data_IF_057365972905
#
_entry.id   IF_057365972905
#
_cell.length_a   1.000
_cell.length_b   1.000
_cell.length_c   1.000
_cell.angle_alpha   90.00
_cell.angle_beta   90.00
_cell.angle_gamma   90.00
#
_symmetry.space_group_name_H-M   'P 1'
#
loop_
_entity.id
_entity.type
_entity.pdbx_description
1 polymer ?
#
# COMPACT_ATOMS: atom_id res chain seq x y z
N UNK A 1 -7.86 9.54 19.12
CA UNK A 1 -7.22 7.91 18.73
C UNK A 1 -8.50 7.75 17.52
N UNK A 2 -7.94 7.54 16.25
CA UNK A 2 -8.88 6.70 14.67
C UNK A 2 -9.08 5.22 15.25
N UNK A 3 -9.80 4.70 15.28
CA UNK A 3 -9.83 2.84 15.43
C UNK A 3 -10.42 2.30 14.30
N UNK A 4 -9.34 1.99 13.36
CA UNK A 4 -9.44 0.85 11.69
C UNK A 4 -9.45 -0.50 12.57
N UNK A 5 -10.94 -1.09 12.35
CA UNK A 5 -11.01 -2.75 12.78
C UNK A 5 -10.80 -3.80 10.76
N UNK A 6 -10.38 -4.51 10.63
CA UNK A 6 -9.75 -4.51 9.36
C UNK A 6 -9.88 -6.71 9.41
N UNK A 7 -10.14 -6.94 8.28
CA UNK A 7 -9.72 -8.78 8.16
C UNK A 7 -9.51 -9.32 7.01
N UNK A 8 -8.85 -9.79 6.60
CA UNK A 8 -8.69 -10.83 5.33
C UNK A 8 -9.67 -11.73 5.56
N UNK A 9 -10.80 -11.40 4.47
CA UNK A 9 -11.82 -12.74 3.80
C UNK A 9 -11.71 -14.34 3.93
N UNK A 10 -12.30 -14.66 4.35
CA UNK A 10 -12.01 -16.39 4.60
C UNK A 10 -10.69 -16.74 5.21
N UNK A 11 -10.82 -18.20 5.24
CA UNK A 11 -9.76 -18.80 5.56
C UNK A 11 -9.02 -19.85 4.39
N UNK A 12 -8.07 -20.66 5.03
CA UNK A 12 -7.33 -21.71 4.32
C UNK A 12 -7.89 -23.10 3.65
N UNK A 13 -9.01 -23.21 4.67
CA UNK A 13 -9.83 -24.37 4.19
C UNK A 13 -11.32 -23.37 3.71
N UNK A 14 -11.92 -22.62 3.15
CA UNK A 14 -12.69 -21.95 3.05
C UNK A 14 -13.12 -22.67 1.37
N UNK A 15 -14.07 -23.29 1.47
CA UNK A 15 -14.39 -24.21 -0.27
C UNK A 15 -14.53 -23.13 -1.15
N UNK A 16 -13.68 -23.49 -2.44
CA UNK A 16 -13.79 -22.81 -3.88
C UNK A 16 -13.46 -21.43 -3.88
N UNK A 17 -12.93 -21.30 -2.24
CA UNK A 17 -12.30 -19.87 -2.07
C UNK A 17 -10.66 -19.64 -2.99
N UNK A 18 -10.33 -20.12 -4.09
CA UNK A 18 -9.11 -20.39 -4.96
C UNK A 18 -8.98 -19.79 -6.14
N UNK A 19 -7.38 -19.32 -6.71
CA UNK A 19 -7.86 -18.83 -8.03
C UNK A 19 -8.11 -20.62 -8.55
N UNK A 20 -8.34 -20.58 -9.93
CA UNK A 20 -8.43 -21.70 -10.80
C UNK A 20 -6.86 -22.13 -11.53
N UNK A 21 -6.78 -23.37 -11.46
CA UNK A 21 -5.96 -23.81 -11.91
C UNK A 21 -4.88 -23.63 -13.19
N UNK A 22 -5.48 -23.38 -14.27
CA UNK A 22 -5.75 -22.98 -15.51
C UNK A 22 -4.98 -21.37 -15.43
N UNK A 23 -5.31 -20.40 -14.14
CA UNK A 23 -4.87 -19.47 -14.54
C UNK A 23 -3.21 -19.34 -13.22
N UNK A 24 -3.46 -19.93 -12.23
CA UNK A 24 -2.14 -20.18 -11.08
C UNK A 24 -2.46 -21.96 -11.24
N UNK A 25 -1.48 -22.68 -11.32
CA UNK A 25 -1.63 -23.95 -11.17
C UNK A 25 -1.31 -24.46 -9.11
N UNK A 26 -0.46 -23.41 -8.84
CA UNK A 26 -0.64 -23.65 -7.12
C UNK A 26 -1.89 -23.41 -6.63
N UNK A 27 -3.18 -22.92 -7.35
CA UNK A 27 -4.32 -22.76 -6.73
C UNK A 27 -4.25 -21.91 -5.59
N UNK A 28 -3.64 -20.90 -5.64
CA UNK A 28 -3.54 -20.04 -4.43
C UNK A 28 -4.69 -19.15 -4.15
N UNK A 29 -4.71 -20.02 -2.42
CA UNK A 29 -5.93 -19.48 -1.89
C UNK A 29 -6.64 -17.70 -1.83
N UNK A 30 -7.67 -17.51 -1.75
CA UNK A 30 -8.52 -16.34 -1.92
C UNK A 30 -7.49 -15.32 -0.40
N UNK A 31 -7.82 -16.29 0.67
CA UNK A 31 -7.47 -16.11 1.85
C UNK A 31 -6.03 -15.18 1.67
N UNK A 32 -4.98 -15.95 1.32
CA UNK A 32 -3.57 -15.88 1.14
C UNK A 32 -2.96 -14.83 0.43
N UNK A 33 -3.78 -14.25 -0.48
CA UNK A 33 -4.09 -12.72 -0.98
C UNK A 33 -4.38 -12.07 -0.72
N UNK A 34 -5.56 -11.85 0.25
CA UNK A 34 -6.20 -11.11 1.56
C UNK A 34 -5.01 -10.59 2.56
N UNK A 35 -4.56 -11.58 3.41
CA UNK A 35 -3.61 -11.77 4.35
C UNK A 35 -2.71 -10.96 3.89
N UNK A 36 -1.98 -11.00 2.46
CA UNK A 36 -0.62 -10.32 2.10
C UNK A 36 -1.10 -8.58 1.92
N UNK A 37 -2.90 -8.28 1.58
CA UNK A 37 -2.97 -7.05 1.40
C UNK A 37 -3.18 -6.54 3.28
N UNK A 38 -3.91 -7.18 3.72
CA UNK A 38 -3.97 -7.18 5.53
C UNK A 38 -2.87 -6.83 6.57
N UNK A 39 -1.58 -7.49 6.03
CA UNK A 39 -0.49 -7.19 6.72
C UNK A 39 0.30 -6.14 6.23
N UNK A 40 0.32 -5.76 4.42
CA UNK A 40 0.79 -4.48 4.23
C UNK A 40 -0.08 -3.06 4.44
N UNK A 41 -1.43 -3.32 4.76
CA UNK A 41 -2.40 -2.42 5.57
C UNK A 41 -1.96 -2.06 6.64
N UNK A 42 -1.82 -3.17 7.78
CA UNK A 42 -1.24 -3.20 8.98
C UNK A 42 -0.12 -2.24 9.57
N UNK A 43 0.90 -2.54 8.06
CA UNK A 43 2.62 -1.83 7.79
C UNK A 43 2.64 -0.21 7.51
N UNK A 44 0.83 0.18 6.71
CA UNK A 44 0.88 1.26 6.15
C UNK A 44 0.14 2.11 7.38
N UNK A 45 -0.50 1.70 8.48
CA UNK A 45 -1.81 2.15 9.31
C UNK A 45 -0.50 3.04 10.00
N UNK A 46 0.95 2.05 10.51
CA UNK A 46 1.87 2.77 11.21
C UNK A 46 2.67 3.59 10.75
N UNK A 47 2.12 4.48 9.66
CA UNK A 47 2.68 5.98 9.29
C UNK A 47 1.84 7.16 9.84
N UNK A 48 0.75 6.86 10.54
CA UNK A 48 -0.14 7.95 10.52
C UNK A 48 -0.52 8.04 12.23
N UNK A 49 -1.06 9.19 12.50
CA UNK A 49 -0.92 9.84 14.12
C UNK A 49 -1.93 9.36 14.33
N UNK A 50 -2.17 9.15 15.51
CA UNK A 50 -3.26 8.78 16.24
C UNK A 50 -4.08 7.32 15.70
N UNK A 51 -3.66 6.84 14.79
CA UNK A 51 -4.74 5.15 14.41
C UNK A 51 -3.96 4.36 15.12
N UNK A 52 -5.24 3.63 15.76
CA UNK A 52 -5.17 2.25 16.09
C UNK A 52 -5.81 1.05 15.20
N UNK A 53 -5.36 -0.24 14.81
CA UNK A 53 -6.06 -1.34 14.09
C UNK A 53 -5.70 -2.37 14.89
N UNK A 54 -6.70 -2.94 14.73
CA UNK A 54 -7.61 -4.27 14.96
C UNK A 54 -8.14 -5.02 14.30
N UNK A 55 -7.04 -6.22 14.12
CA UNK A 55 -7.51 -7.36 13.12
C UNK A 55 -8.04 -8.09 13.43
N UNK A 56 -9.75 -8.76 12.98
CA UNK A 56 -10.93 -9.50 13.25
C UNK A 56 -10.40 -11.06 12.91
N UNK A 57 -10.00 -11.31 12.27
CA UNK A 57 -9.91 -12.46 11.68
C UNK A 57 -8.75 -13.53 12.34
N UNK A 58 -8.60 -14.83 12.12
CA UNK A 58 -7.10 -15.88 12.24
C UNK A 58 -5.88 -15.29 11.36
N UNK A 59 -5.25 -14.25 11.79
CA UNK A 59 -3.52 -13.95 11.16
C UNK A 59 -2.84 -15.61 10.72
N UNK A 60 -3.40 -16.34 11.34
CA UNK A 60 -2.36 -18.23 10.73
C UNK A 60 -3.97 -18.12 9.52
N UNK A 61 -4.69 -17.97 9.55
CA UNK A 61 -5.92 -18.64 8.37
C UNK A 61 -6.07 -19.87 8.78
N UNK A 62 -5.96 -20.42 9.86
CA UNK A 62 -6.34 -22.04 10.31
C UNK A 62 -7.32 -22.30 10.68
N UNK A 63 -7.51 -21.11 11.60
CA UNK A 63 -8.85 -20.85 12.28
C UNK A 63 -10.41 -20.30 11.90
N UNK A 64 -11.41 -20.61 11.53
CA UNK A 64 -12.27 -20.04 11.06
C UNK A 64 -13.25 -18.98 11.78
N UNK A 65 -13.11 -18.08 11.57
CA UNK A 65 -13.82 -16.98 12.46
C UNK A 65 -14.82 -16.47 11.34
N UNK A 66 -16.15 -16.50 11.60
CA UNK A 66 -16.95 -16.23 10.79
C UNK A 66 -17.40 -14.77 11.21
N UNK A 67 -18.29 -14.58 10.12
CA UNK A 67 -18.41 -12.82 9.99
C UNK A 67 -19.21 -12.26 11.34
N UNK A 68 -20.15 -13.15 11.93
CA UNK A 68 -20.49 -12.27 13.38
C UNK A 68 -19.70 -12.51 14.25
N UNK A 69 -18.97 -13.27 14.78
CA UNK A 69 -17.74 -12.91 15.64
C UNK A 69 -16.41 -11.67 14.99
N UNK A 70 -16.15 -11.73 13.96
CA UNK A 70 -15.30 -10.53 13.03
C UNK A 70 -15.95 -9.38 13.35
N UNK A 71 -17.17 -8.88 13.17
CA UNK A 71 -18.12 -8.01 13.67
C UNK A 71 -18.27 -7.62 14.79
N UNK A 72 -18.59 -8.70 15.76
CA UNK A 72 -18.87 -8.18 17.40
C UNK A 72 -17.49 -8.41 17.51
N UNK A 73 -16.12 -8.26 17.47
CA UNK A 73 -14.81 -8.20 17.98
C UNK A 73 -14.76 -6.35 17.37
N UNK A 74 -14.68 -6.13 15.69
CA UNK A 74 -14.98 -4.41 15.52
C UNK A 74 -15.79 -3.85 16.83
N UNK A 75 -17.13 -4.53 16.81
CA UNK A 75 -18.24 -3.40 17.71
C UNK A 75 -17.81 -3.44 18.91
N UNK A 76 -17.33 -4.46 19.61
CA UNK A 76 -17.02 -4.44 21.30
C UNK A 76 -15.07 -3.44 21.75
N UNK A 77 -14.96 -3.45 20.22
CA UNK A 77 -13.55 -2.45 20.42
C UNK A 77 -13.88 -1.32 20.03
N UNK A 78 -14.80 -0.53 19.67
CA UNK A 78 -15.11 0.63 19.31
C UNK A 78 -14.80 1.09 18.50
N UNK A 79 -14.93 0.23 16.91
CA UNK A 79 -14.46 0.57 15.46
C UNK A 79 -14.47 2.09 15.05
N UNK A 80 -14.22 3.09 14.61
CA UNK A 80 -14.61 3.94 13.77
C UNK A 80 -14.67 4.09 12.11
N UNK A 81 -13.89 2.54 11.69
CA UNK A 81 -14.09 1.82 10.78
C UNK A 81 -13.93 0.61 10.87
N UNK A 82 -14.38 -0.03 9.80
CA UNK A 82 -14.26 -1.61 9.62
C UNK A 82 -13.95 -2.02 7.43
N UNK A 83 -13.03 -2.21 7.95
CA UNK A 83 -12.65 -2.90 6.37
C UNK A 83 -12.36 -4.60 5.92
N UNK A 84 -12.86 -4.86 5.48
CA UNK A 84 -13.33 -6.45 4.60
C UNK A 84 -12.25 -6.58 3.48
N UNK A 85 -11.33 -7.16 3.53
CA UNK A 85 -10.35 -7.47 2.29
C UNK A 85 -10.44 -8.74 1.83
N UNK A 86 -11.03 -8.92 0.09
CA UNK A 86 -11.23 -9.77 -0.38
C UNK A 86 -10.39 -9.27 -2.42
N UNK A 87 -11.05 -10.91 -2.62
CA UNK A 87 -10.59 -10.70 -3.87
C UNK A 87 -11.93 -11.30 -4.99
N UNK A 88 -12.47 -10.85 -5.54
CA UNK A 88 -13.62 -11.92 -6.29
C UNK A 88 -13.40 -12.81 -7.57
N UNK A 89 -14.56 -13.19 -7.95
CA UNK A 89 -14.56 -13.75 -9.20
C UNK A 89 -16.01 -13.90 -10.08
N UNK A 90 -15.91 -14.40 -11.27
CA UNK A 90 -17.41 -14.42 -12.16
C UNK A 90 -16.53 -13.78 -13.57
N UNK A 91 -15.40 -14.06 -13.53
CA UNK A 91 -15.28 -13.55 -14.91
C UNK A 91 -14.90 -15.04 -15.89
N UNK A 92 -15.07 -16.08 -15.14
CA UNK A 92 -14.96 -17.36 -15.55
C UNK A 92 -13.60 -17.35 -16.73
N UNK A 93 -12.30 -16.71 -16.80
CA UNK A 93 -11.34 -16.71 -17.43
C UNK A 93 -10.97 -15.76 -18.77
N UNK A 94 -12.09 -14.77 -18.84
CA UNK A 94 -11.83 -13.62 -19.55
C UNK A 94 -11.05 -12.83 -19.22
N UNK A 95 -11.18 -11.83 -20.09
CA UNK A 95 -10.42 -10.21 -19.62
C UNK A 95 -11.24 -9.09 -19.01
N UNK A 96 -10.36 -8.76 -18.41
CA UNK A 96 -10.80 -7.43 -17.11
C UNK A 96 -11.32 -7.62 -15.97
N UNK A 97 -12.14 -6.96 -15.19
CA UNK A 97 -12.19 -6.92 -13.77
C UNK A 97 -12.07 -5.84 -13.06
N UNK A 98 -11.18 -5.83 -12.15
CA UNK A 98 -10.46 -4.69 -11.54
C UNK A 98 -10.77 -4.47 -10.01
N UNK A 99 -10.85 -3.47 -9.39
CA UNK A 99 -11.12 -3.48 -7.98
C UNK A 99 -12.25 -2.94 -8.19
N UNK A 100 -12.68 -3.62 -7.02
CA UNK A 100 -14.37 -3.04 -6.77
C UNK A 100 -14.46 -2.74 -5.43
N UNK A 101 -15.64 -1.56 -5.04
CA UNK A 101 -15.26 -1.75 -3.51
C UNK A 101 -17.01 -1.43 -2.99
N UNK A 102 -17.55 -1.84 -1.66
CA UNK A 102 -18.86 -1.72 -1.60
C UNK A 102 -18.98 -1.11 0.14
N UNK A 103 -20.49 -0.96 0.44
CA UNK A 103 -20.72 -0.15 1.09
C UNK A 103 -22.02 -0.59 1.80
N UNK A 104 -22.76 -0.52 2.79
CA UNK A 104 -24.12 -0.65 3.35
C UNK A 104 -24.91 -0.06 2.36
N UNK A 105 -25.83 -0.38 1.75
CA UNK A 105 -26.95 0.29 1.38
C UNK A 105 -27.34 1.88 2.44
N UNK A 106 -27.60 3.05 1.12
CA UNK A 106 -27.95 3.74 2.65
C UNK A 106 -27.08 4.48 3.33
N UNK A 107 -25.67 4.10 3.82
CA UNK A 107 -24.69 4.40 4.39
C UNK A 107 -24.21 5.32 3.81
N UNK A 108 -23.97 6.64 4.16
CA UNK A 108 -23.17 7.90 3.59
C UNK A 108 -21.75 8.21 4.14
N UNK A 109 -21.54 7.50 5.71
CA UNK A 109 -20.03 7.84 5.66
C UNK A 109 -19.47 6.41 4.79
N UNK A 110 -20.11 5.02 5.61
CA UNK A 110 -19.49 3.58 4.31
C UNK A 110 -18.87 4.09 2.77
N UNK A 111 -20.01 4.53 2.00
CA UNK A 111 -19.97 5.36 0.58
C UNK A 111 -18.38 6.55 0.51
N UNK A 112 -18.29 7.53 1.77
CA UNK A 112 -16.83 8.48 1.70
C UNK A 112 -16.42 7.58 1.67
N UNK A 113 -15.99 6.43 2.90
CA UNK A 113 -14.96 5.49 2.83
C UNK A 113 -14.38 4.85 1.91
N UNK A 114 -15.54 4.10 1.03
CA UNK A 114 -15.17 3.05 -0.43
C UNK A 114 -15.06 4.20 -1.42
N UNK A 115 -15.54 5.35 -1.45
CA UNK A 115 -15.18 5.89 -2.82
C UNK A 115 -14.10 6.43 -2.48
N UNK A 116 -13.53 7.18 -1.49
CA UNK A 116 -11.81 7.72 -1.13
C UNK A 116 -11.31 6.43 -1.42
N UNK A 117 -11.28 5.15 -0.74
CA UNK A 117 -10.16 3.93 -0.76
C UNK A 117 -10.19 3.32 -2.69
N UNK A 118 -11.39 3.72 -3.45
CA UNK A 118 -11.07 2.91 -4.46
C UNK A 118 -10.46 4.23 -5.41
N UNK A 119 -10.77 5.57 -5.41
CA UNK A 119 -9.92 6.40 -6.22
C UNK A 119 -8.54 6.15 -5.46
N UNK A 120 -7.91 6.21 -4.16
CA UNK A 120 -6.73 6.46 -4.05
C UNK A 120 -5.85 4.92 -4.71
N UNK A 121 -6.57 3.52 -4.79
CA UNK A 121 -6.05 2.23 -5.37
C UNK A 121 -6.07 3.12 -6.51
N UNK A 122 -6.85 3.24 -7.54
CA UNK A 122 -6.50 3.92 -8.81
C UNK A 122 -5.84 4.74 -9.20
N UNK A 123 -5.81 5.82 -8.82
CA UNK A 123 -4.75 6.85 -8.34
C UNK A 123 -2.94 6.53 -8.38
N UNK A 124 -2.96 5.06 -7.34
CA UNK A 124 -1.86 4.53 -6.99
C UNK A 124 -1.18 3.94 -7.96
N UNK A 125 -2.06 3.13 -9.41
CA UNK A 125 -1.63 2.30 -10.49
C UNK A 125 -2.73 1.04 -10.23
N UNK A 126 -3.46 0.21 -9.12
CA UNK A 126 -4.66 -0.17 -8.86
C UNK A 126 -5.42 -1.12 -9.97
N UNK A 127 -5.53 -1.90 -10.15
CA UNK A 127 -6.36 -2.17 -11.53
C UNK A 127 -7.84 -1.69 -11.65
N UNK A 128 -7.61 -0.82 -12.79
CA UNK A 128 -9.02 -0.19 -12.97
C UNK A 128 -10.26 -0.80 -14.14
N UNK A 129 -9.10 -2.38 -14.91
CA UNK A 129 -10.02 -2.70 -15.08
C UNK A 129 -11.33 -1.96 -15.92
N UNK A 130 -12.56 -3.00 -16.19
CA UNK A 130 -13.43 -2.52 -17.22
C UNK A 130 -14.86 -2.64 -17.00
N UNK A 131 -15.33 -2.66 -15.49
CA UNK A 131 -16.47 -2.70 -14.30
C UNK A 131 -17.07 -1.06 -15.44
N UNK A 132 -18.73 -1.58 -15.68
CA UNK A 132 -18.86 -0.09 -15.77
C UNK A 132 -19.37 0.32 -14.21
N UNK A 133 -19.61 -0.36 -13.03
CA UNK A 133 -19.94 -0.02 -11.99
C UNK A 133 -18.81 -0.60 -10.73
N UNK A 134 -17.98 -0.04 -10.52
CA UNK A 134 -16.90 -1.00 -9.52
C UNK A 134 -17.35 -0.14 -8.36
N UNK A 135 -18.18 0.54 -7.55
CA UNK A 135 -18.68 1.06 -6.96
C UNK A 135 -20.29 0.78 -6.80
N UNK A 136 -20.94 -0.03 -5.75
CA UNK A 136 -21.56 -0.42 -5.54
C UNK A 136 -22.24 -0.26 -3.69
N UNK A 137 -23.41 -0.75 -3.42
CA UNK A 137 -23.86 -0.41 -2.30
C UNK A 137 -24.55 -2.30 -2.54
N UNK A 138 -24.01 -3.02 -1.41
CA UNK A 138 -24.40 -4.19 -1.17
C UNK A 138 -24.80 -4.18 0.31
N UNK A 139 -26.02 -5.29 0.58
CA UNK A 139 -26.41 -5.86 1.97
C UNK A 139 -25.22 -7.31 2.28
N UNK A 140 -24.28 -6.78 2.47
CA UNK A 140 -23.45 -8.05 2.86
C UNK A 140 -23.48 -8.19 4.46
N UNK A 141 -23.24 -9.48 4.84
CA UNK A 141 -22.93 -9.50 6.34
C UNK A 141 -22.10 -8.97 6.97
N UNK A 142 -20.73 -8.65 6.63
CA UNK A 142 -19.69 -8.04 7.24
C UNK A 142 -20.18 -6.56 7.18
N UNK A 143 -20.53 -5.82 5.98
CA UNK A 143 -20.97 -4.62 6.22
C UNK A 143 -22.54 -4.20 6.95
N UNK A 144 -23.67 -4.90 6.95
CA UNK A 144 -24.81 -5.09 7.77
C UNK A 144 -24.67 -5.16 9.42
N UNK A 145 -23.88 -6.36 10.05
CA UNK A 145 -23.56 -6.51 11.35
C UNK A 145 -22.62 -5.77 12.32
N UNK A 146 -22.15 -4.73 11.49
CA UNK A 146 -21.11 -3.40 12.23
C UNK A 146 -22.19 -2.56 12.28
N UNK A 147 -21.81 -1.32 13.57
CA UNK A 147 -22.57 -0.12 13.97
C UNK A 147 -21.54 0.64 13.69
N UNK A 148 -20.46 0.68 12.54
CA UNK A 148 -19.76 1.70 12.21
C UNK A 148 -19.56 1.68 11.11
N UNK A 149 -18.75 2.87 10.47
CA UNK A 149 -19.07 2.81 8.82
C UNK A 149 -18.44 1.55 8.63
N UNK A 150 -18.59 0.64 7.06
CA UNK A 150 -17.95 -0.23 7.29
C UNK A 150 -17.77 -0.42 5.33
N UNK A 151 -16.51 -1.05 4.97
CA UNK A 151 -16.23 -1.25 3.83
C UNK A 151 -16.11 -2.34 3.20
N UNK A 152 -16.37 -3.32 2.06
CA UNK A 152 -15.78 -4.50 1.57
C UNK A 152 -15.09 -4.16 0.25
N UNK A 153 -13.92 -4.30 0.32
CA UNK A 153 -12.93 -3.85 -0.56
C UNK A 153 -12.39 -5.58 -1.75
N UNK A 154 -13.03 -5.46 -2.80
CA UNK A 154 -12.56 -6.58 -3.73
C UNK A 154 -11.38 -6.10 -4.80
N UNK A 155 -10.10 -6.61 -4.58
CA UNK A 155 -8.78 -6.01 -5.29
C UNK A 155 -8.62 -6.94 -6.45
N UNK A 156 -9.33 -7.23 -7.16
CA UNK A 156 -9.19 -7.82 -8.20
C UNK A 156 -9.85 -9.06 -8.71
N UNK A 157 -9.58 -9.63 -9.69
CA UNK A 157 -10.54 -10.73 -9.98
C UNK A 157 -9.67 -12.24 -9.77
N UNK A 158 -9.67 -13.25 -8.97
CA UNK A 158 -9.48 -14.02 -9.23
C UNK A 158 -9.32 -15.26 -10.43
N UNK A 159 -10.54 -15.16 -11.03
CA UNK A 159 -10.51 -15.92 -12.04
C UNK A 159 -10.25 -14.97 -13.53
N UNK A 160 -9.45 -14.16 -13.84
CA UNK A 160 -9.46 -13.59 -14.88
C UNK A 160 -8.22 -13.72 -15.24
N UNK A 161 -7.62 -13.53 -16.71
CA UNK A 161 -6.39 -14.05 -17.19
C UNK A 161 -6.31 -12.17 -17.46
N UNK A 162 -6.41 -10.94 -16.71
CA UNK A 162 -5.97 -10.33 -16.87
C UNK A 162 -5.83 -9.91 -15.28
N UNK A 163 -5.88 -9.89 -14.39
CA UNK A 163 -5.79 -9.37 -13.07
C UNK A 163 -5.37 -10.59 -12.70
N UNK A 164 -5.68 -12.18 -12.58
CA UNK A 164 -5.03 -13.32 -11.90
C UNK A 164 -3.17 -13.08 -11.75
N UNK A 165 -2.36 -12.85 -12.94
CA UNK A 165 -0.73 -12.45 -12.71
C UNK A 165 -0.77 -11.27 -11.77
N UNK A 166 -1.45 -10.14 -12.03
CA UNK A 166 -1.06 -9.05 -11.17
C UNK A 166 -1.76 -9.14 -9.68
N UNK A 167 -2.51 -9.97 -9.26
CA UNK A 167 -3.07 -9.98 -7.87
C UNK A 167 -2.43 -11.14 -7.11
N UNK A 168 -1.59 -12.08 -7.67
CA UNK A 168 -0.45 -13.14 -7.36
C UNK A 168 0.71 -12.07 -6.92
N UNK A 169 1.06 -11.22 -6.99
CA UNK A 169 2.35 -10.24 -7.23
C UNK A 169 2.12 -9.90 -5.43
N UNK A 170 3.51 -10.00 -4.93
CA UNK A 170 3.20 -8.89 -3.93
C UNK A 170 3.60 -7.13 -3.83
N UNK A 171 4.23 -6.87 -4.79
CA UNK A 171 3.79 -5.39 -5.56
C UNK A 171 2.63 -5.04 -5.55
N UNK A 172 1.29 -6.07 -6.13
CA UNK A 172 0.19 -5.51 -6.00
C UNK A 172 -0.62 -5.12 -4.71
N UNK A 173 -0.15 -6.35 -3.83
CA UNK A 173 -0.79 -6.31 -2.47
C UNK A 173 -0.10 -5.18 -1.84
N UNK A 174 0.79 -4.84 -2.10
CA UNK A 174 1.43 -3.68 -0.68
C UNK A 174 1.11 -1.98 -1.64
N UNK A 175 0.62 -2.39 -2.86
CA UNK A 175 0.17 -1.21 -3.57
C UNK A 175 -1.32 -0.83 -3.08
N UNK A 176 -1.75 -1.55 -3.26
CA UNK A 176 -3.83 -1.62 -2.50
C UNK A 176 -3.11 -1.34 -1.28
N UNK A 177 -2.86 -1.92 -0.47
CA UNK A 177 -2.72 -2.02 0.88
C UNK A 177 -2.35 -0.18 1.86
N UNK A 178 -1.10 -0.04 0.40
CA UNK A 178 -0.71 1.73 1.20
C UNK A 178 -1.75 2.74 0.71
N UNK A 179 -2.34 2.39 -0.55
CA UNK A 179 -3.41 3.17 -1.38
C UNK A 179 -4.94 2.95 -0.34
N UNK A 180 -4.94 2.00 -0.19
CA UNK A 180 -6.52 1.82 0.99
C UNK A 180 -6.42 2.37 2.30
N UNK A 181 -4.87 2.65 2.82
CA UNK A 181 -4.89 3.42 4.10
C UNK A 181 -4.83 4.75 3.50
N UNK A 182 -4.11 5.68 2.91
CA UNK A 182 -4.11 6.58 2.07
C UNK A 182 -5.73 7.52 1.60
N UNK A 183 -6.59 6.29 1.01
CA UNK A 183 -8.07 6.27 1.05
C UNK A 183 -8.87 7.10 2.35
N UNK A 184 -8.22 5.95 3.58
CA UNK A 184 -8.44 6.13 4.75
C UNK A 184 -8.91 7.19 5.45
N UNK A 185 -7.15 7.67 5.32
CA UNK A 185 -6.67 8.99 6.16
C UNK A 185 -7.49 10.39 5.10
N UNK A 186 -7.32 10.60 3.84
CA UNK A 186 -7.95 11.14 3.06
C UNK A 186 -9.85 11.48 3.54
N UNK A 187 -10.24 10.21 3.64
CA UNK A 187 -11.60 10.67 4.30
C UNK A 187 -11.76 10.83 5.45
N UNK A 188 -10.86 10.44 6.71
CA UNK A 188 -10.88 10.92 8.32
C UNK A 188 -10.33 11.78 8.39
N UNK A 189 -9.39 12.70 7.19
CA UNK A 189 -8.37 13.33 7.81
C UNK A 189 -7.47 13.43 9.00
N UNK A 190 -6.26 12.26 8.75
CA UNK A 190 -5.73 11.95 9.79
C UNK A 190 -4.42 12.34 8.87
N UNK A 191 -3.41 12.50 9.76
CA UNK A 191 -1.85 13.13 8.99
C UNK A 191 -1.05 11.84 9.17
N UNK A 192 -0.11 11.90 8.51
CA UNK A 192 1.07 11.15 8.22
C UNK A 192 2.00 11.34 9.40
N UNK A 193 2.40 10.81 10.29
CA UNK A 193 3.33 10.83 11.16
C UNK A 193 4.46 11.55 10.57
N UNK A 194 4.92 12.61 11.19
CA UNK A 194 6.03 13.30 10.61
C UNK A 194 7.30 12.23 10.56
N UNK A 195 7.73 12.07 9.36
CA UNK A 195 9.30 10.99 9.06
C UNK A 195 9.84 11.31 10.63
N UNK A 196 9.97 10.47 11.36
CA UNK A 196 10.73 10.39 13.00
C UNK A 196 12.28 10.41 12.31
N UNK A 197 12.71 11.54 13.10
CA UNK A 197 14.09 11.98 13.00
C UNK A 197 15.07 9.95 12.43
N UNK A 198 14.45 9.30 13.66
CA UNK A 198 14.82 8.07 13.51
C UNK A 198 15.06 7.19 12.18
N UNK A 199 14.53 7.81 11.52
CA UNK A 199 14.06 7.13 9.90
C UNK A 199 14.89 7.64 9.21
N UNK A 200 15.38 9.07 9.30
CA UNK A 200 16.55 9.99 8.55
C UNK A 200 17.80 9.73 9.36
N UNK A 201 17.90 9.17 10.26
CA UNK A 201 19.33 8.93 10.86
C UNK A 201 19.33 7.32 10.35
N UNK A 202 18.24 6.57 10.36
CA UNK A 202 18.92 5.09 9.69
C UNK A 202 18.93 5.83 8.32
N UNK A 203 17.90 6.32 7.46
CA UNK A 203 18.77 6.77 5.97
C UNK A 203 20.25 7.14 5.97
N UNK A 204 20.07 8.10 6.35
CA UNK A 204 22.13 8.63 6.71
C UNK A 204 22.78 7.76 6.93
N UNK A 205 22.59 6.69 7.74
CA UNK A 205 23.65 6.15 8.14
C UNK A 205 23.99 4.69 6.82
N UNK A 206 22.86 4.60 6.23
CA UNK A 206 23.04 3.78 4.80
C UNK A 206 23.47 4.35 4.16
N UNK A 207 23.09 5.69 3.52
CA UNK A 207 23.77 6.28 3.25
C UNK A 207 25.34 6.87 3.25
N UNK A 208 25.63 6.71 4.35
CA UNK A 208 27.34 6.48 4.80
C UNK A 208 28.08 5.32 4.26
N UNK A 209 27.20 4.29 4.80
CA UNK A 209 28.41 2.96 4.45
C UNK A 209 27.96 2.71 3.71
N UNK A 210 27.42 3.10 2.13
CA UNK A 210 27.36 2.69 1.17
C UNK A 210 28.38 3.39 0.32
N UNK A 211 28.45 5.31 0.55
CA UNK A 211 29.42 5.59 -0.06
C UNK A 211 31.13 5.98 0.53
N UNK A 212 31.11 5.35 1.59
CA UNK A 212 31.88 5.30 2.52
C UNK A 212 32.63 6.40 3.46
N UNK A 213 31.17 7.06 3.83
CA UNK A 213 31.82 8.27 4.71
C UNK A 213 31.83 7.38 6.21
N UNK A 214 31.89 8.54 7.29
CA UNK A 214 31.68 8.07 8.47
C UNK A 214 30.17 7.46 9.12
N UNK A 215 29.92 6.77 9.45
CA UNK A 215 28.70 6.49 9.51
C UNK A 215 28.33 6.43 11.14
N UNK A 216 28.12 8.08 11.32
CA UNK A 216 27.21 8.61 12.07
C UNK A 216 25.97 8.98 12.58
N UNK A 217 25.14 8.83 11.19
CA UNK A 217 24.05 9.12 11.31
C UNK A 217 23.89 10.41 11.11
N UNK A 218 24.47 11.76 11.06
CA UNK A 218 24.35 12.92 10.85
C UNK A 218 25.01 13.15 9.49
N UNK A 219 24.06 14.00 9.00
CA UNK A 219 24.10 14.66 7.25
C UNK A 219 25.28 16.06 7.50
N UNK A 220 26.24 15.33 7.22
CA UNK A 220 27.15 16.59 7.25
C UNK A 220 28.26 16.65 5.35
N UNK A 221 29.02 18.15 6.00
CA UNK A 221 29.38 18.18 4.34
C UNK A 221 30.69 17.28 4.01
N UNK A 222 30.78 15.99 4.89
CA UNK A 222 31.45 15.38 4.80
C UNK A 222 30.74 13.97 3.63
N UNK A 223 29.25 13.58 4.52
CA UNK A 223 28.57 12.94 4.14
C UNK A 223 28.09 13.32 2.20
N UNK A 224 27.75 14.52 2.52
CA UNK A 224 27.28 15.52 1.48
C UNK A 224 28.28 15.40 -0.17
N UNK A 225 29.74 15.39 0.68
CA UNK A 225 30.95 15.35 -0.39
C UNK A 225 31.30 13.74 -1.15
N UNK A 226 30.83 13.14 -0.60
CA UNK A 226 30.71 11.52 -0.56
C UNK A 226 29.97 11.30 -1.82
N UNK A 227 28.54 11.88 -1.73
CA UNK A 227 27.37 11.62 -2.71
C UNK A 227 27.63 11.57 -3.98
N UNK A 228 27.21 10.81 -4.48
CA UNK A 228 27.29 10.35 -6.54
C UNK A 228 26.23 10.78 -6.91
N UNK A 229 26.04 11.09 -8.26
CA UNK A 229 24.94 11.85 -9.52
C UNK A 229 24.44 10.03 -9.99
N UNK A 230 22.94 10.36 -9.74
CA UNK A 230 22.39 9.13 -9.54
C UNK A 230 20.88 9.24 -10.70
N UNK A 231 21.09 8.81 -11.96
CA UNK A 231 19.93 8.72 -12.87
C UNK A 231 19.98 7.90 -13.77
N UNK A 232 18.80 7.52 -14.44
CA UNK A 232 18.96 6.35 -15.71
C UNK A 232 20.20 6.54 -16.45
N UNK A 233 20.70 7.34 -16.95
CA UNK A 233 22.14 7.47 -17.76
C UNK A 233 23.20 7.30 -16.55
N UNK A 234 23.00 7.47 -15.66
CA UNK A 234 24.52 7.95 -14.52
C UNK A 234 23.88 7.14 -13.39
N UNK A 235 25.24 6.01 -12.86
CA UNK A 235 25.12 5.33 -11.79
C UNK A 235 23.72 4.49 -11.52
N UNK A 236 23.33 4.04 -12.60
CA UNK A 236 21.50 3.34 -12.46
C UNK A 236 21.26 2.31 -11.74
N UNK A 237 22.79 1.37 -11.98
CA UNK A 237 22.69 0.63 -10.60
C UNK A 237 24.10 0.47 -9.45
N UNK A 238 24.34 1.87 -9.33
CA UNK A 238 24.82 2.16 -7.89
C UNK A 238 24.15 1.47 -6.96
N UNK A 239 24.94 1.12 -5.62
CA UNK A 239 24.13 0.62 -4.20
C UNK A 239 23.18 1.26 -3.51
N UNK A 240 23.54 3.00 -4.02
CA UNK A 240 22.72 3.66 -3.04
C UNK A 240 21.29 3.78 -3.78
N UNK A 241 21.03 3.25 -4.70
CA UNK A 241 20.16 3.31 -5.57
C UNK A 241 19.41 2.70 -4.94
N UNK A 242 19.44 1.18 -4.22
CA UNK A 242 18.43 0.55 -3.45
C UNK A 242 17.64 1.37 -2.15
N UNK A 243 19.21 1.91 -1.50
CA UNK A 243 18.78 2.94 -0.60
C UNK A 243 18.10 4.19 -0.49
N UNK A 244 18.01 4.83 -1.57
CA UNK A 244 17.35 5.88 -2.37
C UNK A 244 16.12 5.67 -2.44
N UNK A 245 16.11 4.29 -3.33
CA UNK A 245 14.25 3.66 -3.32
C UNK A 245 13.51 3.87 -2.31
N UNK A 246 14.37 3.01 -1.29
CA UNK A 246 13.33 2.89 -0.10
C UNK A 246 13.26 4.47 0.84
N UNK A 247 14.01 5.03 0.74
CA UNK A 247 13.97 6.55 1.42
C UNK A 247 12.82 7.32 0.42
N UNK A 248 12.47 7.21 -1.07
CA UNK A 248 11.46 7.84 -1.44
C UNK A 248 10.38 7.31 -1.28
N UNK A 249 10.29 5.84 -1.19
CA UNK A 249 8.76 5.25 -1.24
C UNK A 249 8.68 5.54 0.17
N UNK A 250 9.55 5.42 1.41
CA UNK A 250 8.94 5.80 3.00
C UNK A 250 8.45 7.16 2.48
N UNK A 251 8.89 8.17 1.80
CA UNK A 251 8.72 9.51 1.52
C UNK A 251 7.15 9.69 1.08
N UNK A 252 6.57 8.73 0.72
CA UNK A 252 5.25 8.88 0.29
C UNK A 252 5.21 8.21 -1.75
N UNK A 253 6.52 8.49 -1.78
CA UNK A 253 6.66 8.63 -3.76
C UNK A 253 6.38 7.16 -4.04
N UNK A 254 5.24 6.34 -3.98
CA UNK A 254 5.49 4.77 -4.09
C UNK A 254 5.23 4.48 -5.30
N UNK A 255 5.16 5.16 -6.86
CA UNK A 255 5.47 5.16 -8.05
C UNK A 255 7.31 4.76 -8.29
N UNK A 256 8.29 4.90 -7.31
CA UNK A 256 8.93 4.17 -7.00
C UNK A 256 9.88 2.78 -7.14
N UNK A 257 8.37 1.89 -7.26
CA UNK A 257 8.08 0.47 -7.33
C UNK A 257 8.97 -0.20 -6.16
N UNK A 258 9.42 -1.35 -6.67
CA UNK A 258 10.66 -2.01 -5.78
C UNK A 258 12.00 -1.14 -5.66
N UNK A 259 12.40 -1.79 -4.70
CA UNK A 259 13.86 -1.35 -3.94
C UNK A 259 14.63 -2.49 -4.93
N UNK A 260 15.08 -2.46 -6.26
CA UNK A 260 15.70 -3.82 -6.99
C UNK A 260 17.20 -3.15 -7.07
N UNK A 261 17.37 -1.98 -7.07
CA UNK A 261 18.90 -1.35 -6.95
C UNK A 261 18.92 -0.70 -8.43
N UNK A 262 17.91 -0.55 -9.26
CA UNK A 262 17.61 -0.27 -10.54
C UNK A 262 17.02 1.22 -10.69
N UNK A 263 18.05 2.05 -11.26
CA UNK A 263 17.67 3.65 -11.30
C UNK A 263 16.79 3.63 -12.67
N UNK A 264 15.92 2.75 -13.00
CA UNK A 264 14.82 2.78 -14.02
C UNK A 264 13.72 4.16 -14.15
N UNK A 265 12.64 3.56 -15.23
CA UNK A 265 12.08 4.78 -15.22
C UNK A 265 10.46 4.80 -14.27
N UNK A 266 10.36 4.07 -12.97
CA UNK A 266 9.69 4.13 -12.27
C UNK A 266 10.74 5.29 -11.05
N UNK A 267 11.70 4.85 -11.02
CA UNK A 267 12.82 5.49 -9.82
C UNK A 267 13.34 7.12 -10.58
N UNK A 268 13.10 7.36 -11.70
CA UNK A 268 13.28 8.34 -12.05
C UNK A 268 11.79 9.30 -12.24
N UNK A 269 10.41 8.84 -12.46
CA UNK A 269 9.00 9.23 -12.13
C UNK A 269 8.83 9.99 -10.13
N UNK A 270 9.68 9.08 -9.49
CA UNK A 270 9.44 9.01 -8.59
C UNK A 270 10.58 10.57 -8.12
N UNK A 271 11.74 10.52 -8.70
CA UNK A 271 12.42 11.53 -8.15
C UNK A 271 11.73 12.73 -8.92
N UNK A 272 11.21 12.93 -10.21
CA UNK A 272 10.90 14.01 -10.46
C UNK A 272 9.87 14.22 -9.58
N UNK A 273 8.79 13.20 -9.05
CA UNK A 273 7.60 13.71 -7.94
C UNK A 273 8.37 14.58 -6.91
N UNK A 274 9.40 13.87 -6.16
CA UNK A 274 9.81 14.56 -4.78
C UNK A 274 10.49 15.78 -5.45
N UNK A 275 11.29 15.94 -6.55
CA UNK A 275 11.98 17.23 -7.07
C UNK A 275 11.09 18.21 -7.27
N UNK A 276 9.58 18.26 -7.55
CA UNK A 276 8.48 18.84 -7.70
C UNK A 276 8.15 19.46 -6.22
N UNK A 277 8.11 18.21 -5.25
CA UNK A 277 7.36 18.97 -3.79
C UNK A 277 8.57 19.52 -3.41
N UNK A 278 9.25 19.28 -3.65
CA UNK A 278 10.53 20.20 -2.73
C UNK A 278 11.05 21.04 -3.07
N UNK A 279 10.83 21.44 -4.03
CA UNK A 279 11.29 22.95 -5.11
C UNK A 279 12.43 22.68 -5.60
N UNK A 280 12.98 21.49 -5.80
CA UNK A 280 14.33 20.95 -6.65
C UNK A 280 14.00 21.29 -8.05
N UNK A 281 14.91 21.64 -9.10
CA UNK A 281 15.16 21.18 -10.61
C UNK A 281 14.93 19.67 -10.91
N UNK A 282 13.41 19.28 -11.53
CA UNK A 282 12.36 18.43 -11.89
C UNK A 282 12.91 18.06 -13.02
N UNK A 283 14.32 17.25 -13.04
CA UNK A 283 15.19 16.25 -14.10
C UNK A 283 14.77 14.85 -13.95
N UNK A 284 14.18 14.39 -12.85
CA UNK A 284 14.92 12.85 -12.75
C UNK A 284 16.03 12.61 -11.93
N UNK A 285 16.91 13.59 -12.47
CA UNK A 285 18.79 13.08 -11.78
C UNK A 285 18.71 13.78 -10.44
N UNK A 286 19.13 13.06 -9.59
CA UNK A 286 19.67 13.38 -8.04
C UNK A 286 21.15 13.46 -7.98
N UNK A 287 21.53 14.97 -8.97
CA UNK A 287 23.06 15.24 -9.35
C UNK A 287 23.65 15.45 -7.60
N UNK A 288 24.90 14.88 -7.72
CA UNK A 288 25.80 14.90 -6.35
C UNK A 288 26.08 16.24 -5.84
N UNK A 289 25.69 16.09 -4.60
CA UNK A 289 25.82 16.99 -3.89
C UNK A 289 25.17 18.40 -4.00
N UNK A 290 24.12 18.47 -5.00
CA UNK A 290 23.18 19.38 -5.16
C UNK A 290 21.83 19.66 -4.00
N UNK A 291 20.55 20.29 -4.40
CA UNK A 291 19.61 20.92 -3.71
C UNK A 291 18.77 19.44 -3.44
N UNK A 292 18.19 18.63 -4.63
CA UNK A 292 18.34 17.46 -4.11
C UNK A 292 18.52 16.25 -3.12
N UNK A 293 19.58 16.11 -3.59
CA UNK A 293 20.65 15.21 -2.14
C UNK A 293 20.77 16.13 -1.01
N UNK A 294 20.61 17.65 -0.86
CA UNK A 294 20.38 17.72 0.38
C UNK A 294 18.99 17.61 0.91
N UNK A 295 18.01 18.03 0.42
CA UNK A 295 16.96 17.45 0.87
C UNK A 295 16.51 16.30 1.37
N UNK A 296 17.05 14.98 0.51
CA UNK A 296 16.81 13.44 0.66
C UNK A 296 17.30 13.22 2.23
N UNK A 297 18.81 14.13 2.34
CA UNK A 297 19.19 13.97 3.80
C UNK A 297 18.69 14.61 4.82
N UNK A 298 17.63 15.82 5.10
CA UNK A 298 17.55 16.50 5.87
C UNK A 298 18.17 17.62 6.00
N UNK A 299 18.93 18.21 5.35
CA UNK A 299 20.15 19.43 5.53
C UNK A 299 19.18 21.02 5.06
N UNK A 300 18.11 20.87 4.00
CA UNK A 300 17.66 21.92 4.28
C UNK A 300 16.06 21.96 4.09
#
# INVERSE_FOLDING_TARGET
>A
MFKIAYCAGHDLETPGKRLPAYLDPNQTREWVLNDRVADHFAKAALGYEGVEILRTDDSTGKTFVDIPDRTAKANSWGADLYIDMHHNAGINGGTGGGVCAFSYPGSTQGRKYRDAIYEAIIQAGGLKGNRSQPLQEKAFDSLALTTMPAVLVEYGFMDSATDAPVILTEEHAKLVAYATMEGVAAAAGLSKKPVEDASLTAFVRQVQQVLGAAVDGIAGPETLSKTVTVSAEKNDTHPVVKVLQQRLFRLGYTQVGQDDGIAGPKFTQAVKAFQQDNGCWTDGEITARNKTWRKLLGME
#
